data_IF_226628256117
#
_entry.id   IF_226628256117
#
_cell.length_a   1.000
_cell.length_b   1.000
_cell.length_c   1.000
_cell.angle_alpha   90.00
_cell.angle_beta   90.00
_cell.angle_gamma   90.00
#
_symmetry.space_group_name_H-M   'P 1'
#
loop_
_entity.id
_entity.type
_entity.pdbx_description
1 polymer ?
#
# COMPACT_ATOMS: atom_id res chain seq x y z
N UNK A 1 -14.79 1.29 28.57
CA UNK A 1 -14.96 0.16 27.33
C UNK A 1 -14.91 0.02 26.14
N UNK A 2 -13.78 -0.07 25.76
CA UNK A 2 -13.46 -0.18 24.40
C UNK A 2 -13.69 -1.74 23.65
N UNK A 3 -12.96 -1.84 22.82
CA UNK A 3 -13.16 -2.37 21.51
C UNK A 3 -12.61 -4.43 21.68
N UNK A 4 -11.65 -3.84 22.59
CA UNK A 4 -11.14 -5.33 23.63
C UNK A 4 -12.16 -6.11 24.23
N UNK A 5 -12.63 -5.09 25.22
CA UNK A 5 -13.95 -5.34 26.41
C UNK A 5 -15.00 -5.72 25.84
N UNK A 6 -15.64 -5.31 24.37
CA UNK A 6 -16.59 -5.72 23.43
C UNK A 6 -16.50 -7.39 23.08
N UNK A 7 -15.35 -7.75 22.64
CA UNK A 7 -14.92 -9.39 22.13
C UNK A 7 -14.78 -9.90 23.69
N UNK A 8 -14.58 -9.88 24.85
CA UNK A 8 -14.72 -10.49 25.87
C UNK A 8 -16.08 -10.55 26.33
N UNK A 9 -16.78 -9.84 26.30
CA UNK A 9 -18.40 -9.54 26.56
C UNK A 9 -18.94 -10.52 25.56
N UNK A 10 -19.04 -10.89 24.31
CA UNK A 10 -18.81 -11.63 23.28
C UNK A 10 -18.91 -12.99 23.90
N UNK A 11 -17.62 -13.46 23.95
CA UNK A 11 -17.16 -14.61 23.99
C UNK A 11 -17.99 -15.35 25.63
N UNK A 12 -18.43 -14.75 25.95
CA UNK A 12 -18.61 -14.62 27.57
C UNK A 12 -20.45 -14.99 27.57
N UNK A 13 -20.86 -14.36 26.52
CA UNK A 13 -22.45 -14.04 25.89
C UNK A 13 -23.69 -15.45 25.92
N UNK A 14 -23.04 -16.37 25.22
CA UNK A 14 -22.78 -17.29 24.40
C UNK A 14 -24.16 -17.02 22.92
N UNK A 15 -23.86 -16.07 22.93
CA UNK A 15 -24.11 -15.72 21.89
C UNK A 15 -23.51 -16.39 20.70
N UNK A 16 -23.86 -16.45 19.23
CA UNK A 16 -23.11 -16.54 17.79
C UNK A 16 -22.14 -15.07 17.72
N UNK A 17 -20.72 -15.38 17.59
CA UNK A 17 -20.22 -13.73 17.14
C UNK A 17 -19.28 -14.34 16.56
N UNK A 18 -18.49 -13.54 15.68
CA UNK A 18 -17.30 -13.39 15.33
C UNK A 18 -16.96 -11.71 14.91
N UNK A 19 -15.55 -11.66 15.28
CA UNK A 19 -14.96 -10.87 14.83
C UNK A 19 -13.87 -10.10 13.98
N UNK A 20 -13.90 -8.96 13.74
CA UNK A 20 -12.71 -9.22 12.01
C UNK A 20 -11.71 -7.71 13.16
N UNK A 21 -10.77 -8.02 12.45
CA UNK A 21 -9.86 -6.62 13.22
C UNK A 21 -8.93 -6.30 12.02
N UNK A 22 -9.75 -5.43 10.95
CA UNK A 22 -8.64 -4.71 10.02
C UNK A 22 -7.50 -4.25 10.59
N UNK A 23 -6.66 -3.70 9.76
CA UNK A 23 -5.32 -2.40 9.92
C UNK A 23 -5.95 -1.75 9.50
N UNK A 24 -4.94 -0.72 8.36
CA UNK A 24 -5.24 0.72 8.10
C UNK A 24 -6.13 0.51 6.59
N UNK A 25 -7.65 0.45 6.71
CA UNK A 25 -8.30 0.62 5.72
C UNK A 25 -8.13 1.50 4.55
N UNK A 26 -8.21 1.52 2.99
CA UNK A 26 -7.70 1.93 1.91
C UNK A 26 -9.09 1.91 1.27
N UNK A 27 -9.08 2.53 -0.07
CA UNK A 27 -9.94 2.12 -1.30
C UNK A 27 -11.01 3.21 -1.20
N UNK A 28 -11.61 3.32 -2.15
CA UNK A 28 -12.30 4.18 -2.58
C UNK A 28 -14.19 3.79 -2.19
N UNK A 29 -14.55 5.07 -1.16
CA UNK A 29 -15.66 4.94 -0.72
C UNK A 29 -15.58 4.49 1.45
N UNK A 30 -13.91 4.35 1.36
CA UNK A 30 -13.63 4.47 2.67
C UNK A 30 -13.96 5.63 3.55
N UNK A 31 -14.65 5.85 4.77
CA UNK A 31 -14.91 7.21 5.19
C UNK A 31 -13.74 7.63 5.42
N UNK A 32 -12.87 7.31 6.07
CA UNK A 32 -11.74 8.27 7.10
C UNK A 32 -10.33 7.27 5.79
N UNK A 33 -10.24 8.30 4.34
CA UNK A 33 -9.26 7.80 3.29
C UNK A 33 -8.02 8.32 3.84
N UNK A 34 -7.36 7.72 4.35
CA UNK A 34 -5.76 7.57 4.36
C UNK A 34 -4.87 8.15 4.00
N UNK A 35 -4.99 7.58 2.65
CA UNK A 35 -4.24 7.19 0.96
C UNK A 35 -4.61 9.18 0.72
N UNK A 36 -5.58 9.75 1.15
CA UNK A 36 -5.89 10.94 0.82
C UNK A 36 -5.04 12.25 1.10
N UNK A 37 -4.33 11.94 2.26
CA UNK A 37 -3.00 12.71 2.62
C UNK A 37 -2.21 12.82 1.87
N UNK A 38 -1.40 11.55 1.49
CA UNK A 38 -0.50 11.44 0.43
C UNK A 38 -0.47 12.03 -1.05
N UNK A 39 -2.03 11.57 -1.50
CA UNK A 39 -2.27 12.38 -2.72
C UNK A 39 -2.53 13.76 -2.64
N UNK A 40 -3.09 14.12 -1.60
CA UNK A 40 -3.30 15.76 -1.53
C UNK A 40 -1.72 16.62 -1.89
N UNK A 41 -0.72 16.05 -0.78
CA UNK A 41 0.61 16.29 -1.17
C UNK A 41 1.52 16.12 -2.70
N UNK A 42 1.02 15.03 -3.25
CA UNK A 42 1.60 14.58 -4.44
C UNK A 42 1.02 15.39 -5.53
N UNK A 43 -0.49 15.80 -5.33
CA UNK A 43 -0.80 16.53 -6.42
C UNK A 43 -0.94 18.10 -5.99
N UNK A 44 -0.13 18.36 -4.72
CA UNK A 44 0.06 19.73 -5.10
C UNK A 44 1.44 19.82 -5.35
N UNK A 45 1.94 18.91 -5.80
CA UNK A 45 3.75 19.04 -5.49
C UNK A 45 4.76 19.45 -4.65
N UNK A 46 4.16 18.97 -3.60
CA UNK A 46 4.72 19.00 -1.86
C UNK A 46 5.59 17.86 -1.91
N UNK A 47 6.59 18.33 -0.69
CA UNK A 47 7.36 17.18 -0.02
C UNK A 47 6.16 16.70 0.76
N UNK A 48 6.41 15.07 0.93
CA UNK A 48 5.88 14.27 1.59
C UNK A 48 6.63 14.20 3.38
N UNK A 49 5.72 14.74 4.02
CA UNK A 49 6.91 14.84 5.65
C UNK A 49 6.49 13.37 6.10
N UNK A 50 7.46 12.91 6.39
CA UNK A 50 7.51 11.81 7.17
C UNK A 50 8.21 10.93 8.13
N UNK A 51 7.53 10.57 9.25
CA UNK A 51 8.34 10.55 10.60
C UNK A 51 9.20 9.26 10.99
N UNK A 52 10.43 9.75 11.54
CA UNK A 52 11.43 8.81 11.72
C UNK A 52 12.18 8.81 10.61
N UNK A 53 12.62 7.83 10.56
CA UNK A 53 13.15 6.86 9.39
C UNK A 53 12.58 6.48 7.72
N UNK A 54 11.29 6.43 8.09
CA UNK A 54 10.42 6.41 7.24
C UNK A 54 10.32 4.49 6.95
N UNK A 55 10.93 4.17 7.69
CA UNK A 55 10.98 2.06 7.88
C UNK A 55 10.06 1.50 8.50
N UNK A 56 9.22 2.27 8.71
CA UNK A 56 8.05 1.61 10.13
C UNK A 56 7.15 0.98 9.01
N UNK A 57 7.24 -0.21 9.04
CA UNK A 57 5.92 -1.38 7.88
C UNK A 57 4.98 -1.61 8.88
N UNK A 58 3.78 -0.72 7.71
CA UNK A 58 2.38 -1.48 8.29
C UNK A 58 1.43 -1.64 7.12
N UNK A 59 0.54 -2.61 7.78
CA UNK A 59 -0.47 -2.91 7.41
C UNK A 59 -1.60 -2.18 6.63
N UNK A 60 -1.95 -2.10 5.22
CA UNK A 60 -3.35 -1.68 4.53
C UNK A 60 -4.35 -3.25 4.42
N UNK A 61 -5.60 -2.70 4.37
CA UNK A 61 -6.64 -3.40 3.79
C UNK A 61 -7.34 -2.94 2.47
N UNK A 62 -7.75 -2.92 1.58
CA UNK A 62 -8.61 -2.88 0.84
C UNK A 62 -10.37 -2.64 1.71
N UNK A 63 -10.77 -1.56 1.01
CA UNK A 63 -12.23 -1.72 1.97
C UNK A 63 -13.27 -2.67 1.32
N UNK A 64 -13.16 -3.02 -0.08
CA UNK A 64 -13.70 -4.02 -0.95
C UNK A 64 -12.93 -5.53 -0.46
N UNK A 65 -12.06 -5.60 -0.32
CA UNK A 65 -11.72 -7.08 0.56
C UNK A 65 -12.34 -7.09 1.73
N UNK A 66 -12.43 -6.39 2.87
CA UNK A 66 -12.79 -6.15 3.69
C UNK A 66 -14.00 -6.61 3.66
N UNK A 67 -14.89 -5.72 3.01
CA UNK A 67 -16.07 -6.07 2.86
C UNK A 67 -16.85 -7.46 2.31
N UNK A 68 -15.83 -8.03 1.29
CA UNK A 68 -16.04 -9.02 1.24
C UNK A 68 -15.43 -10.63 2.26
N UNK A 69 -14.73 -10.12 2.82
CA UNK A 69 -14.42 -11.01 4.06
C UNK A 69 -15.67 -11.01 5.34
N UNK A 70 -16.16 -10.10 5.59
CA UNK A 70 -17.60 -9.91 6.24
C UNK A 70 -18.63 -10.45 5.86
N UNK A 71 -18.59 -10.81 4.51
CA UNK A 71 -20.09 -10.94 3.86
C UNK A 71 -19.82 -12.70 4.06
N UNK A 72 -18.61 -13.27 3.57
CA UNK A 72 -18.16 -14.23 3.50
C UNK A 72 -18.24 -15.61 5.01
N UNK A 73 -18.01 -14.97 6.09
CA UNK A 73 -18.68 -15.25 7.27
C UNK A 73 -20.00 -15.39 7.26
N UNK A 74 -21.13 -15.11 6.70
CA UNK A 74 -22.41 -15.37 6.80
C UNK A 74 -22.51 -16.90 6.81
N UNK A 75 -23.43 -17.24 7.17
CA UNK A 75 -23.90 -18.76 7.20
C UNK A 75 -22.71 -19.90 7.52
N UNK A 76 -21.29 -19.45 7.87
CA UNK A 76 -20.54 -20.56 8.87
C UNK A 76 -20.37 -20.93 9.78
N UNK A 77 -21.01 -22.47 10.39
CA UNK A 77 -20.92 -22.66 11.56
C UNK A 77 -19.63 -22.54 12.13
N UNK A 78 -18.50 -22.96 11.67
CA UNK A 78 -17.12 -23.26 12.05
C UNK A 78 -16.01 -21.81 11.94
N UNK A 79 -16.73 -20.82 11.68
CA UNK A 79 -16.52 -18.89 12.01
C UNK A 79 -17.52 -18.50 13.60
N UNK A 80 -18.03 -19.45 14.01
CA UNK A 80 -18.88 -18.80 15.53
C UNK A 80 -17.41 -18.68 16.27
N UNK A 81 -17.20 -17.61 16.62
CA UNK A 81 -16.46 -17.11 18.48
C UNK A 81 -15.00 -17.27 17.71
N UNK A 82 -14.28 -17.01 16.70
CA UNK A 82 -13.57 -16.50 15.76
C UNK A 82 -13.31 -14.93 15.98
N UNK A 83 -12.14 -14.77 15.99
CA UNK A 83 -11.62 -13.72 15.35
C UNK A 83 -10.49 -13.90 13.77
N UNK A 84 -10.92 -12.78 13.42
CA UNK A 84 -10.32 -12.87 11.84
C UNK A 84 -9.52 -11.46 11.52
N UNK A 85 -8.12 -11.49 11.61
CA UNK A 85 -7.38 -10.19 10.74
C UNK A 85 -7.55 -10.06 9.43
N UNK A 86 -7.82 -8.74 9.09
CA UNK A 86 -8.33 -8.18 7.37
C UNK A 86 -7.02 -7.33 7.14
N UNK A 87 -6.26 -7.77 5.99
CA UNK A 87 -5.23 -6.79 5.16
C UNK A 87 -4.60 -7.73 3.94
N UNK A 88 -3.88 -6.46 3.40
CA UNK A 88 -3.10 -6.84 1.85
C UNK A 88 -2.47 -7.75 2.27
N UNK A 89 -1.73 -8.65 1.40
CA UNK A 89 -0.46 -9.74 1.77
C UNK A 89 0.47 -9.53 2.21
N UNK A 90 0.54 -8.05 2.04
CA UNK A 90 2.23 -7.60 2.58
C UNK A 90 2.03 -6.01 3.09
N UNK A 91 2.96 -6.20 3.81
CA UNK A 91 3.44 -5.00 4.55
C UNK A 91 3.90 -4.11 3.98
N UNK A 92 4.02 -2.57 3.88
CA UNK A 92 4.12 -1.23 3.24
C UNK A 92 5.24 -0.50 4.21
N UNK A 93 6.35 -0.25 3.73
CA UNK A 93 7.10 1.14 4.49
C UNK A 93 6.46 2.52 4.25
N UNK A 94 6.69 3.53 5.01
CA UNK A 94 6.01 4.36 4.83
C UNK A 94 6.90 5.13 3.50
N UNK A 95 7.91 5.24 3.62
CA UNK A 95 8.18 5.83 2.37
C UNK A 95 7.83 5.04 1.20
N UNK A 96 8.21 3.59 1.37
CA UNK A 96 7.05 2.68 0.02
C UNK A 96 5.87 3.15 -0.51
N UNK A 97 4.93 3.61 1.14
CA UNK A 97 3.46 3.86 0.93
C UNK A 97 3.29 5.13 0.22
N UNK A 98 4.27 6.23 0.07
CA UNK A 98 4.40 7.57 -0.68
C UNK A 98 5.02 7.62 -2.25
N UNK A 99 5.27 6.19 -2.59
CA UNK A 99 6.10 6.05 -3.64
C UNK A 99 5.55 5.31 -4.32
N UNK A 100 4.60 4.40 -3.51
CA UNK A 100 3.30 3.86 -4.29
C UNK A 100 1.80 4.72 -4.57
N UNK A 101 1.65 5.70 -3.90
CA UNK A 101 0.79 6.98 -4.35
C UNK A 101 1.14 7.76 -5.29
N UNK A 102 2.56 7.95 -5.27
CA UNK A 102 2.96 8.68 -6.22
C UNK A 102 2.75 7.98 -7.76
N UNK A 103 2.38 6.48 -7.84
CA UNK A 103 2.64 5.78 -8.59
C UNK A 103 1.47 5.98 -9.41
N UNK A 104 0.25 5.72 -8.47
CA UNK A 104 -1.07 5.73 -8.63
C UNK A 104 -1.31 7.11 -9.26
N UNK A 105 -0.63 7.76 -8.59
CA UNK A 105 -1.18 9.23 -8.97
C UNK A 105 -0.61 9.71 -10.21
N UNK A 106 0.29 8.63 -11.41
CA UNK A 106 1.05 8.44 -12.88
C UNK A 106 2.25 9.32 -12.62
N UNK A 107 2.51 9.45 -11.69
CA UNK A 107 3.83 10.30 -11.45
C UNK A 107 5.06 9.18 -11.15
N UNK A 108 6.75 9.48 -11.66
CA UNK A 108 7.36 8.42 -11.28
C UNK A 108 7.68 8.41 -9.72
N UNK A 109 8.37 6.80 -9.06
CA UNK A 109 8.40 6.72 -7.82
C UNK A 109 8.99 8.05 -7.04
N UNK A 110 9.79 8.03 -7.91
CA UNK A 110 11.43 9.39 -7.17
C UNK A 110 10.93 10.00 -7.41
N UNK A 111 10.04 10.52 -8.33
CA UNK A 111 9.49 12.37 -8.03
C UNK A 111 9.12 13.01 -6.85
N UNK A 112 8.56 12.26 -6.19
CA UNK A 112 8.39 13.12 -4.46
C UNK A 112 9.36 13.17 -4.05
N UNK A 113 9.59 14.38 -3.38
CA UNK A 113 10.48 14.76 -2.19
C UNK A 113 10.17 14.01 -0.73
N UNK A 114 10.54 12.83 0.07
CA UNK A 114 10.43 12.55 1.07
C UNK A 114 11.14 13.16 2.15
N UNK A 115 10.86 13.98 3.28
CA UNK A 115 11.38 15.06 4.53
C UNK A 115 11.23 13.99 5.39
N UNK A 116 11.80 13.35 6.20
CA UNK A 116 12.09 13.27 7.40
C UNK A 116 12.41 13.89 8.43
N UNK A 117 11.47 13.54 9.36
CA UNK A 117 11.45 14.68 10.80
C UNK A 117 11.26 13.49 11.88
N UNK A 118 11.74 14.02 13.19
CA UNK A 118 11.54 13.87 14.54
C UNK A 118 10.55 14.07 15.08
N UNK A 119 9.27 13.02 15.41
CA UNK A 119 8.05 13.92 15.96
C UNK A 119 8.27 14.84 17.30
N UNK A 120 9.58 14.50 18.05
CA UNK A 120 9.42 14.99 19.40
C UNK A 120 10.27 16.36 19.41
N UNK A 121 10.58 16.91 18.34
CA UNK A 121 11.28 18.27 17.98
C UNK A 121 9.99 19.30 17.93
N UNK A 122 8.82 18.60 17.53
CA UNK A 122 7.55 19.40 16.95
C UNK A 122 6.45 19.54 18.27
N UNK A 123 5.57 20.70 18.68
CA UNK A 123 4.30 20.55 18.89
C UNK A 123 3.28 20.85 17.66
N UNK A 124 2.84 20.14 17.53
CA UNK A 124 1.55 19.97 16.68
C UNK A 124 -0.23 20.15 17.25
N UNK A 125 0.20 20.44 18.73
CA UNK A 125 -1.14 20.53 19.31
C UNK A 125 -1.93 19.34 19.47
N UNK A 126 -3.45 19.32 18.99
CA UNK A 126 -4.42 18.00 18.37
C UNK A 126 -4.39 17.69 16.87
N UNK A 127 -3.37 18.64 16.37
CA UNK A 127 -3.10 18.11 15.01
C UNK A 127 -2.46 16.63 14.66
N UNK A 128 -2.98 15.84 13.79
CA UNK A 128 -2.02 14.96 13.13
C UNK A 128 -1.33 14.63 12.04
N UNK A 129 0.07 15.13 11.87
CA UNK A 129 1.20 15.63 11.23
C UNK A 129 1.24 14.04 10.37
N UNK A 130 1.41 13.30 10.25
CA UNK A 130 1.09 11.91 10.33
C UNK A 130 -0.09 11.26 10.24
N UNK A 131 -0.70 10.47 8.97
CA UNK A 131 -2.22 9.65 9.30
C UNK A 131 -2.01 8.21 10.14
N UNK A 132 -0.61 7.45 10.42
CA UNK A 132 -0.24 6.17 10.73
C UNK A 132 0.33 6.83 12.14
N UNK A 133 0.47 5.79 12.48
CA UNK A 133 1.50 5.41 13.94
C UNK A 133 2.71 5.18 13.68
N UNK A 134 4.16 5.81 14.45
CA UNK A 134 5.05 5.70 14.17
C UNK A 134 5.63 4.27 14.87
N UNK A 135 5.52 3.06 14.58
CA UNK A 135 5.70 1.72 14.65
C UNK A 135 5.45 0.80 13.88
N UNK A 136 5.24 -0.69 14.17
CA UNK A 136 5.08 -1.66 13.43
C UNK A 136 4.00 -1.79 13.78
N UNK A 137 3.11 -2.03 12.63
CA UNK A 137 1.57 -2.37 12.87
C UNK A 137 1.15 -3.29 11.43
N UNK A 138 1.40 -4.44 11.50
CA UNK A 138 0.44 -5.60 10.38
C UNK A 138 0.40 -6.61 11.14
N UNK A 139 -0.60 -7.39 10.24
CA UNK A 139 -1.23 -8.70 10.74
C UNK A 139 -1.24 -9.97 9.68
N UNK A 140 -0.88 -11.26 10.18
CA UNK A 140 -1.40 -12.39 9.28
C UNK A 140 -2.50 -12.53 8.90
N UNK A 141 -2.85 -12.96 8.21
CA UNK A 141 -4.61 -12.98 7.49
C UNK A 141 -4.88 -14.54 6.95
N UNK A 142 -4.18 -15.25 7.33
CA UNK A 142 -3.53 -17.27 6.80
C UNK A 142 -5.20 -18.10 7.53
N UNK A 143 -5.51 -17.07 8.70
CA UNK A 143 -7.19 -18.05 9.23
C UNK A 143 -8.42 -17.29 8.64
N UNK A 144 -8.00 -16.00 7.65
CA UNK A 144 -9.41 -15.88 6.88
C UNK A 144 -9.21 -16.25 5.80
N UNK A 145 -8.24 -16.10 5.02
CA UNK A 145 -7.78 -17.34 3.68
C UNK A 145 -8.19 -18.86 3.80
N UNK A 146 -8.40 -19.23 5.08
CA UNK A 146 -8.22 -20.71 5.21
C UNK A 146 -10.23 -20.92 5.65
N UNK A 147 -10.45 -19.84 6.34
CA UNK A 147 -11.76 -20.34 6.79
C UNK A 147 -13.09 -19.68 5.62
N UNK A 148 -12.98 -18.08 5.23
CA UNK A 148 -13.95 -17.53 4.34
C UNK A 148 -13.87 -17.37 2.97
N UNK A 149 -12.97 -18.44 2.68
CA UNK A 149 -12.97 -18.62 0.99
C UNK A 149 -12.84 -17.32 0.46
N UNK A 150 -11.84 -16.70 1.05
CA UNK A 150 -11.44 -15.08 0.83
C UNK A 150 -9.72 -15.23 0.80
N UNK A 151 -9.74 -14.00 -0.74
CA UNK A 151 -8.41 -13.76 -0.42
C UNK A 151 -7.87 -12.14 -0.97
N UNK A 152 -7.08 -11.30 -0.32
CA UNK A 152 -7.06 -10.26 -1.22
C UNK A 152 -6.72 -10.27 -2.74
N UNK A 153 -7.59 -9.17 -3.25
CA UNK A 153 -7.78 -9.43 -4.52
C UNK A 153 -7.13 -8.16 -5.13
N UNK A 154 -7.07 -6.91 -4.10
CA UNK A 154 -6.08 -5.83 -4.13
C UNK A 154 -4.59 -5.60 -3.56
N UNK A 155 -3.40 -5.83 -4.37
CA UNK A 155 -2.52 -5.51 -4.12
C UNK A 155 -2.43 -4.11 -3.66
N UNK A 156 -1.53 -4.06 -3.04
CA UNK A 156 -1.20 -2.08 -2.67
C UNK A 156 -1.31 -0.80 -3.71
N UNK A 157 -0.38 -1.59 -5.54
CA UNK A 157 -0.53 -0.59 -6.77
C UNK A 157 -1.75 -0.62 -7.24
N UNK A 158 -2.51 -1.98 -7.35
CA UNK A 158 -3.91 -2.02 -7.55
C UNK A 158 -5.01 -1.16 -6.44
N UNK A 159 -5.10 -1.10 -5.33
CA UNK A 159 -5.72 -0.64 -4.50
C UNK A 159 -5.73 0.90 -4.76
N UNK A 160 -4.04 1.37 -4.16
CA UNK A 160 -3.93 2.72 -4.15
C UNK A 160 -4.47 3.25 -5.60
N UNK A 161 -4.53 2.92 -7.11
CA UNK A 161 -5.08 3.45 -8.11
C UNK A 161 -6.30 3.42 -8.35
N UNK A 162 -7.10 2.34 -7.43
CA UNK A 162 -8.49 2.54 -7.42
C UNK A 162 -8.81 3.72 -6.80
N UNK A 163 -8.59 3.93 -5.35
CA UNK A 163 -8.59 5.03 -4.30
C UNK A 163 -8.53 6.37 -5.53
N UNK A 164 -7.32 6.47 -6.06
CA UNK A 164 -7.08 7.80 -6.76
C UNK A 164 -8.08 7.84 -7.44
N UNK A 165 -8.68 7.01 -8.89
CA UNK A 165 -9.25 7.09 -9.81
C UNK A 165 -10.61 7.03 -9.21
N UNK A 166 -11.17 6.19 -8.44
CA UNK A 166 -12.71 6.18 -8.07
C UNK A 166 -13.00 7.12 -6.70
N UNK A 167 -12.07 7.27 -6.19
CA UNK A 167 -12.09 8.51 -4.97
C UNK A 167 -11.54 9.79 -5.30
N UNK A 168 -10.34 9.94 -5.29
CA UNK A 168 -9.23 11.16 -4.85
C UNK A 168 -9.55 12.37 -6.41
N UNK A 169 -9.77 11.93 -7.16
CA UNK A 169 -9.56 12.64 -8.63
C UNK A 169 -11.37 13.30 -8.75
N UNK A 170 -12.17 12.45 -8.21
CA UNK A 170 -13.34 13.05 -7.99
C UNK A 170 -13.46 14.30 -7.15
N UNK A 171 -13.08 13.90 -5.83
CA UNK A 171 -12.74 15.27 -4.75
C UNK A 171 -12.28 16.95 -5.32
N UNK A 172 -11.07 16.08 -5.62
CA UNK A 172 -10.36 17.23 -6.59
C UNK A 172 -10.93 17.71 -7.71
N UNK A 173 -12.02 17.21 -8.54
CA UNK A 173 -12.28 18.32 -9.58
C UNK A 173 -13.30 18.40 -9.03
N UNK A 174 -13.84 18.41 -8.06
CA UNK A 174 -15.20 18.65 -7.08
C UNK A 174 -14.61 19.97 -6.17
N UNK A 175 -13.91 20.35 -5.77
CA UNK A 175 -12.85 21.25 -5.03
C UNK A 175 -13.59 21.14 -3.83
N UNK A 176 -13.71 19.34 -3.04
CA UNK A 176 -14.35 19.06 -2.66
C UNK A 176 -13.01 18.74 -1.25
N UNK A 177 -11.57 19.10 -2.13
CA UNK A 177 -10.75 18.69 -0.96
C UNK A 177 -10.10 19.98 0.11
N UNK A 178 -9.80 19.01 1.52
CA UNK A 178 -10.00 20.34 2.50
C UNK A 178 -8.62 19.98 2.94
N UNK A 179 -7.66 20.41 2.19
CA UNK A 179 -6.21 20.29 2.41
C UNK A 179 -5.80 21.26 3.67
N UNK A 180 -5.28 20.78 4.69
CA UNK A 180 -4.30 21.21 5.53
C UNK A 180 -2.86 20.89 5.52
N UNK A 181 -2.11 21.74 5.49
CA UNK A 181 -0.81 21.69 5.22
C UNK A 181 0.33 22.37 6.36
N UNK A 182 -0.40 22.64 7.27
CA UNK A 182 0.17 23.43 8.14
C UNK A 182 1.38 22.83 9.17
N UNK A 183 1.34 21.39 9.50
CA UNK A 183 1.91 19.84 9.70
C UNK A 183 3.34 20.50 9.29
N UNK A 184 2.60 20.37 7.94
CA UNK A 184 3.98 20.32 6.68
C UNK A 184 5.14 21.75 6.78
N UNK A 185 4.59 22.40 6.62
CA UNK A 185 5.31 24.10 6.55
C UNK A 185 5.82 23.85 8.14
N UNK A 186 5.80 23.71 8.85
CA UNK A 186 6.38 23.56 10.35
C UNK A 186 7.32 22.77 10.22
N UNK A 187 7.71 21.76 9.75
CA UNK A 187 8.23 20.31 9.06
C UNK A 187 9.22 20.82 8.21
N UNK A 188 8.74 21.26 6.89
CA UNK A 188 9.43 21.97 6.45
C UNK A 188 10.45 23.30 6.66
N UNK A 189 10.01 23.81 7.00
CA UNK A 189 10.34 25.41 7.92
C UNK A 189 11.56 25.43 8.45
N UNK A 190 11.65 24.18 9.77
CA UNK A 190 12.99 23.28 10.40
C UNK A 190 13.98 22.65 9.71
N UNK A 191 13.63 21.67 8.64
CA UNK A 191 14.04 21.41 7.80
C UNK A 191 15.14 22.44 7.19
N UNK A 192 14.73 23.49 6.51
CA UNK A 192 14.88 24.23 5.56
C UNK A 192 15.96 25.14 6.60
N UNK A 193 16.35 25.60 7.96
CA UNK A 193 16.99 26.24 8.79
C UNK A 193 18.28 25.23 8.86
N UNK A 194 18.10 23.51 9.21
CA UNK A 194 19.06 22.88 9.59
C UNK A 194 20.24 22.78 8.20
N UNK A 195 19.30 22.81 6.56
CA UNK A 195 20.18 22.59 5.77
C UNK A 195 20.96 23.97 5.85
N UNK A 196 20.26 25.15 6.51
CA UNK A 196 21.38 26.54 5.85
C UNK A 196 22.47 26.69 7.18
N UNK A 197 21.98 25.89 8.32
CA UNK A 197 23.42 26.15 9.47
C UNK A 197 24.29 24.57 8.92
N UNK A 198 24.03 23.88 8.80
CA UNK A 198 25.24 22.93 8.20
C UNK A 198 26.13 23.19 7.66
N UNK A 199 27.76 23.50 8.08
CA UNK A 199 28.58 24.36 7.11
C UNK A 199 28.62 23.31 6.02
N UNK A 200 29.47 24.01 5.14
CA UNK A 200 29.56 23.06 3.98
C UNK A 200 30.64 22.12 4.14
N UNK A 201 30.87 20.93 3.72
CA UNK A 201 31.84 20.10 3.77
C UNK A 201 33.16 20.80 3.63
N UNK A 202 34.20 20.46 4.38
CA UNK A 202 35.34 20.45 3.81
C UNK A 202 36.08 20.57 2.38
N UNK A 203 36.19 21.71 2.27
CA UNK A 203 37.15 21.07 0.88
C UNK A 203 38.22 20.94 0.42
N UNK A 204 37.27 19.74 -0.28
CA UNK A 204 38.58 18.08 -0.61
C UNK A 204 40.57 18.90 -0.63
N UNK A 205 41.41 18.45 0.68
CA UNK A 205 42.57 18.81 -0.02
C UNK A 205 43.02 18.13 -0.78
N UNK A 206 43.94 18.66 -1.68
CA UNK A 206 44.22 18.30 -2.95
C UNK A 206 44.66 16.76 -2.96
N UNK A 207 44.77 15.79 -4.07
CA UNK A 207 45.41 14.62 -4.02
C UNK A 207 46.77 14.15 -3.85
N UNK A 208 46.53 13.84 -3.18
CA UNK A 208 48.11 12.92 -2.56
C UNK A 208 48.52 11.97 -3.74
N UNK A 209 49.74 11.96 -4.15
CA UNK A 209 50.00 11.53 -5.51
C UNK A 209 49.82 9.81 -5.69
N UNK A 210 49.82 9.42 -7.21
CA UNK A 210 49.21 8.14 -7.03
C UNK A 210 49.82 7.17 -6.51
N UNK A 211 50.13 5.80 -6.12
CA UNK A 211 50.44 5.04 -5.38
C UNK A 211 51.07 3.93 -7.05
N UNK A 212 52.15 3.44 -7.08
CA UNK A 212 52.62 2.81 -8.75
C UNK A 212 51.46 1.60 -8.94
N UNK A 213 51.11 1.08 -9.99
CA UNK A 213 50.07 0.14 -10.61
C UNK A 213 50.71 -1.44 -10.06
N UNK A 214 49.57 -1.85 -9.11
CA UNK A 214 49.78 -3.55 -9.28
C UNK A 214 50.12 -4.43 -10.91
N UNK A 215 50.39 -5.26 -11.02
CA UNK A 215 50.51 -6.21 -12.15
C UNK A 215 49.29 -7.17 -12.10
N UNK A 216 49.27 -7.15 -13.55
CA UNK A 216 48.20 -7.66 -14.34
C UNK A 216 47.78 -9.88 -13.65
N UNK A 217 46.89 -9.35 -13.42
CA UNK A 217 46.07 -10.40 -13.04
C UNK A 217 45.39 -11.38 -13.88
N UNK A 218 45.46 -12.67 -14.55
CA UNK A 218 45.14 -13.84 -15.58
C UNK A 218 43.62 -13.58 -15.28
N UNK A 219 43.21 -13.42 -16.77
CA UNK A 219 41.96 -14.15 -17.15
C UNK A 219 41.74 -15.17 -16.82
N UNK A 220 40.56 -15.50 -16.31
CA UNK A 220 39.69 -16.77 -15.86
C UNK A 220 38.33 -16.76 -17.42
N UNK A 221 37.95 -18.18 -17.49
CA UNK A 221 37.04 -18.49 -18.60
C UNK A 221 36.25 -17.86 -18.83
N UNK A 222 35.31 -17.96 -19.91
CA UNK A 222 33.95 -17.40 -19.92
C UNK A 222 32.63 -18.58 -19.33
N UNK A 223 32.23 -17.94 -18.33
CA UNK A 223 30.87 -18.69 -17.80
C UNK A 223 29.81 -18.53 -19.23
N UNK A 224 29.13 -19.25 -19.68
CA UNK A 224 27.72 -19.19 -20.88
C UNK A 224 26.80 -18.42 -20.25
N UNK A 225 26.44 -16.82 -21.01
CA UNK A 225 25.03 -16.59 -21.37
C UNK A 225 24.04 -17.53 -21.65
N UNK A 226 23.10 -17.33 -20.64
CA UNK A 226 22.03 -17.59 -21.10
C UNK A 226 20.85 -16.71 -20.67
N UNK A 227 20.99 -15.66 -20.46
CA UNK A 227 19.76 -14.39 -20.79
C UNK A 227 18.61 -14.71 -21.64
N UNK A 228 17.50 -15.35 -20.48
CA UNK A 228 15.73 -15.05 -21.17
C UNK A 228 15.88 -13.64 -20.39
N UNK A 229 15.20 -13.31 -21.43
CA UNK A 229 14.48 -11.31 -20.82
C UNK A 229 13.43 -11.66 -20.17
N UNK A 230 13.13 -11.49 -19.36
CA UNK A 230 11.61 -11.32 -18.36
C UNK A 230 10.22 -10.77 -19.68
N UNK A 231 10.57 -10.52 -20.50
CA UNK A 231 9.57 -10.05 -21.38
C UNK A 231 8.88 -11.07 -22.59
N UNK A 232 9.36 -11.93 -22.75
CA UNK A 232 8.98 -13.33 -23.69
C UNK A 232 8.29 -14.27 -23.08
N UNK A 233 7.41 -14.07 -21.73
CA UNK A 233 6.51 -14.88 -21.29
C UNK A 233 4.98 -14.19 -21.60
N UNK A 234 4.74 -13.35 -22.14
CA UNK A 234 3.71 -12.60 -22.06
C UNK A 234 2.83 -12.60 -23.95
N UNK A 235 3.36 -13.57 -24.48
CA UNK A 235 2.58 -14.01 -25.65
C UNK A 235 2.34 -15.25 -25.40
N UNK A 236 1.23 -15.83 -25.14
CA UNK A 236 0.54 -17.25 -24.87
C UNK A 236 -0.51 -17.07 -26.32
N UNK A 237 -0.62 -18.26 -27.23
CA UNK A 237 -1.28 -18.48 -29.06
C UNK A 237 -2.55 -17.64 -28.51
N UNK A 238 -3.27 -16.98 -29.66
CA UNK A 238 -4.09 -16.84 -29.67
C UNK A 238 -5.22 -17.76 -30.62
N UNK A 239 -6.36 -18.07 -29.83
CA UNK A 239 -7.25 -18.85 -30.15
C UNK A 239 -8.05 -18.72 -30.69
N UNK A 240 -8.46 -18.85 -32.45
CA UNK A 240 -8.98 -18.77 -33.25
C UNK A 240 -10.43 -19.59 -33.17
N UNK A 241 -11.58 -19.83 -33.46
CA UNK A 241 -12.72 -20.97 -32.97
C UNK A 241 -12.91 -21.27 -34.03
N UNK A 242 -13.38 -22.49 -33.90
CA UNK A 242 -13.66 -23.60 -35.05
C UNK A 242 -15.03 -23.45 -35.54
N UNK A 243 -15.05 -23.21 -36.82
CA UNK A 243 -16.98 -23.22 -37.25
C UNK A 243 -16.41 -24.79 -38.02
N UNK A 244 -17.72 -25.57 -37.36
CA UNK A 244 -18.23 -26.53 -38.19
C UNK A 244 -19.46 -27.55 -38.22
N UNK A 245 -20.83 -26.58 -38.98
CA UNK A 245 -21.95 -27.31 -38.40
C UNK A 245 -22.01 -28.52 -39.40
N UNK A 246 -23.14 -29.10 -38.51
CA UNK A 246 -24.21 -30.06 -38.97
C UNK A 246 -25.08 -30.66 -37.95
N UNK A 247 -26.53 -30.28 -37.99
CA UNK A 247 -27.41 -30.97 -38.64
C UNK A 247 -28.25 -32.01 -38.00
N UNK A 248 -29.49 -31.50 -37.28
CA UNK A 248 -30.01 -32.51 -36.79
C UNK A 248 -31.44 -32.41 -35.95
N UNK A 249 -32.44 -32.03 -36.73
CA UNK A 249 -33.41 -31.43 -36.13
C UNK A 249 -34.30 -32.73 -35.28
N UNK A 250 -35.11 -32.42 -34.05
CA UNK A 250 -36.23 -33.04 -33.82
C UNK A 250 -37.42 -31.76 -32.98
N UNK A 251 -38.54 -32.18 -33.52
CA UNK A 251 -39.72 -31.41 -33.05
C UNK A 251 -40.61 -31.33 -31.65
N UNK A 252 -40.82 -30.15 -30.97
CA UNK A 252 -42.24 -30.15 -30.37
C UNK A 252 -42.89 -31.27 -29.58
N UNK A 253 -42.94 -31.28 -28.03
CA UNK A 253 -43.85 -30.81 -27.72
C UNK A 253 -44.24 -31.01 -26.56
N UNK A 254 -45.06 -29.69 -25.77
CA UNK A 254 -45.90 -29.49 -25.00
C UNK A 254 -45.54 -30.48 -23.46
N UNK A 255 -45.45 -29.90 -22.22
CA UNK A 255 -46.63 -28.94 -21.22
C UNK A 255 -47.34 -30.52 -20.61
N UNK A 256 -47.07 -30.37 -18.97
CA UNK A 256 -47.67 -31.41 -18.14
C UNK A 256 -46.53 -31.08 -17.02
#
# INVERSE_FOLDING_TARGET
KGKLETEELLARSGMPWTSFRPTYIYGAGNYNPLEQFFFERIHAGRPVCVPGYGGHLTGLGHVRDLAVAMANVIGRPHCVGKTYNCQDDVAISFDGLVRACAVAAGKPASSVEIVHYNPKDFDFGKKKAFPLRPQHFWTDVELARRDLDWEPKYDTARGLRDAYENEFVHKAREGSLKNDFECDDMILAAAKKQSASTPAPFASRSPVAAAPAAPAAVAAPAASQAGGSYLDMLEGPSAAPAASGRGGSYMDSLGG
#
